data_IF_325999099484
#
_entry.id   IF_325999099484
#
_cell.length_a   1.000
_cell.length_b   1.000
_cell.length_c   1.000
_cell.angle_alpha   90.00
_cell.angle_beta   90.00
_cell.angle_gamma   90.00
#
_symmetry.space_group_name_H-M   'P 1'
#
loop_
_entity.id
_entity.type
_entity.pdbx_description
1 polymer ?
#
# COMPACT_ATOMS: atom_id res chain seq x y z
N UNK A 1 9.22 1.49 -6.78
CA UNK A 1 8.96 2.69 -6.15
C UNK A 1 9.12 3.92 -6.17
N UNK A 2 9.89 4.83 -7.25
CA UNK A 2 9.57 5.89 -7.91
C UNK A 2 8.33 6.49 -8.10
N UNK A 3 7.99 5.40 -9.44
CA UNK A 3 6.00 5.71 -10.00
C UNK A 3 5.49 5.69 -9.22
N UNK A 4 4.83 4.70 -8.06
CA UNK A 4 4.39 5.10 -6.72
C UNK A 4 4.34 6.10 -6.01
N UNK A 5 5.40 6.86 -6.01
CA UNK A 5 5.33 7.66 -5.37
C UNK A 5 5.30 9.07 -6.14
N UNK A 6 5.55 8.91 -7.29
CA UNK A 6 5.14 10.03 -8.06
C UNK A 6 3.69 10.27 -8.74
N UNK A 7 2.69 9.21 -8.87
CA UNK A 7 1.39 8.35 -8.84
C UNK A 7 1.14 8.98 -7.06
N UNK A 8 0.85 9.09 -6.52
CA UNK A 8 0.38 9.77 -4.93
C UNK A 8 0.53 11.06 -5.23
N UNK A 9 2.13 11.88 -5.90
CA UNK A 9 2.36 13.17 -5.90
C UNK A 9 0.89 13.96 -7.30
N UNK A 10 1.20 13.06 -8.20
CA UNK A 10 0.25 13.32 -9.08
C UNK A 10 -1.52 13.36 -9.05
N UNK A 11 -1.98 12.46 -8.59
CA UNK A 11 -3.81 12.39 -7.79
C UNK A 11 -3.39 12.69 -6.97
N UNK A 12 -2.93 12.70 -5.99
CA UNK A 12 -3.24 13.95 -4.72
C UNK A 12 -2.88 14.93 -4.64
N UNK A 13 -1.87 15.49 -5.28
CA UNK A 13 -1.45 16.62 -5.26
C UNK A 13 -1.66 17.73 -6.40
N UNK A 14 -1.00 17.18 -8.07
CA UNK A 14 -1.52 17.94 -8.92
C UNK A 14 -2.55 17.89 -9.40
N UNK A 15 -3.01 16.56 -9.68
CA UNK A 15 -4.82 16.37 -10.07
C UNK A 15 -5.48 17.46 -9.59
N UNK A 16 -5.46 17.48 -8.33
CA UNK A 16 -6.61 17.77 -7.77
C UNK A 16 -6.49 19.74 -7.87
N UNK A 17 -5.74 20.20 -8.99
CA UNK A 17 -5.55 22.02 -8.69
C UNK A 17 -5.61 21.96 -10.25
N UNK A 18 -6.07 21.19 -11.00
CA UNK A 18 -5.91 21.05 -12.96
C UNK A 18 -7.33 21.71 -12.89
N UNK A 19 -8.16 22.87 -13.34
CA UNK A 19 -9.17 23.31 -13.26
C UNK A 19 -9.42 23.66 -15.05
N UNK A 20 -8.15 22.74 -16.00
CA UNK A 20 -8.47 23.53 -17.76
C UNK A 20 -8.39 22.79 -17.96
N UNK A 21 -9.39 22.63 -19.13
CA UNK A 21 -9.51 21.61 -20.11
C UNK A 21 -9.28 20.87 -21.33
N UNK A 22 -7.23 22.18 -21.51
CA UNK A 22 -6.47 21.82 -22.51
C UNK A 22 -5.53 20.95 -21.96
N UNK A 23 -4.97 19.94 -22.48
CA UNK A 23 -3.53 18.65 -22.16
C UNK A 23 -2.53 19.73 -22.32
N UNK A 24 -1.80 20.87 -21.73
CA UNK A 24 -0.02 20.92 -22.02
C UNK A 24 0.54 19.73 -21.61
N UNK A 25 2.13 19.49 -22.31
CA UNK A 25 2.46 18.75 -22.42
C UNK A 25 3.13 18.18 -20.64
N UNK A 26 3.01 18.93 -20.14
CA UNK A 26 3.40 18.25 -18.77
C UNK A 26 2.00 17.96 -17.71
N UNK A 27 0.58 18.40 -18.51
CA UNK A 27 0.11 17.67 -18.30
C UNK A 27 -0.17 15.94 -18.57
N UNK A 28 0.66 15.99 -19.80
CA UNK A 28 0.82 14.38 -20.58
C UNK A 28 1.74 13.14 -19.43
N UNK A 29 2.78 14.62 -19.01
CA UNK A 29 4.01 13.43 -18.15
C UNK A 29 3.17 13.40 -17.18
N UNK A 30 2.00 13.79 -16.32
CA UNK A 30 1.21 13.50 -15.06
C UNK A 30 0.84 12.77 -15.59
N UNK A 31 -0.37 12.47 -16.69
CA UNK A 31 -0.75 11.17 -16.84
C UNK A 31 0.10 10.00 -17.20
N UNK A 32 1.43 10.25 -17.37
CA UNK A 32 2.13 9.01 -17.52
C UNK A 32 2.50 8.44 -16.32
N UNK A 33 3.20 9.37 -15.64
CA UNK A 33 3.42 9.12 -14.14
C UNK A 33 2.49 8.63 -13.18
N UNK A 34 1.06 9.40 -13.55
CA UNK A 34 -0.06 8.63 -12.71
C UNK A 34 -0.62 7.27 -13.29
N UNK A 35 -0.62 6.98 -14.54
CA UNK A 35 -0.42 5.36 -14.99
C UNK A 35 0.38 4.70 -13.96
N UNK A 36 1.78 4.92 -14.70
CA UNK A 36 3.00 4.42 -14.17
C UNK A 36 2.66 3.64 -12.40
N UNK A 37 2.45 4.67 -11.47
CA UNK A 37 2.35 3.84 -10.07
C UNK A 37 1.48 2.92 -10.24
N UNK A 38 -0.23 2.83 -10.92
CA UNK A 38 -0.83 1.61 -11.03
C UNK A 38 -0.23 0.00 -11.45
N UNK A 39 0.80 0.74 -12.08
CA UNK A 39 1.83 -1.07 -13.06
C UNK A 39 2.82 -1.33 -11.70
N UNK A 40 3.24 0.34 -10.85
CA UNK A 40 4.00 -0.49 -9.97
C UNK A 40 3.48 -0.74 -8.51
N UNK A 41 2.49 -0.85 -8.36
CA UNK A 41 2.11 -1.58 -7.52
C UNK A 41 1.77 -3.18 -7.81
N UNK A 42 1.35 -3.11 -9.24
CA UNK A 42 1.51 -4.22 -9.47
C UNK A 42 1.99 -5.29 -9.63
N UNK A 43 3.27 -4.75 -9.98
CA UNK A 43 4.87 -5.31 -10.17
C UNK A 43 5.37 -5.80 -8.73
N UNK A 44 4.98 -4.70 -7.58
CA UNK A 44 5.11 -4.79 -6.05
C UNK A 44 4.97 -5.97 -5.77
N UNK A 45 3.48 -6.39 -5.67
CA UNK A 45 2.47 -7.27 -5.29
C UNK A 45 3.36 -8.83 -5.56
N UNK A 46 3.38 -9.01 -7.50
CA UNK A 46 4.00 -9.67 -7.93
C UNK A 46 5.49 -10.55 -7.32
N UNK A 47 6.48 -9.14 -7.33
CA UNK A 47 7.58 -9.27 -6.24
C UNK A 47 7.27 -10.01 -5.20
N UNK A 48 6.40 -9.41 -4.58
CA UNK A 48 6.24 -9.61 -2.83
C UNK A 48 5.66 -11.37 -3.07
N UNK A 49 4.87 -11.75 -3.73
CA UNK A 49 3.96 -12.84 -4.05
C UNK A 49 5.32 -14.31 -3.93
N UNK A 50 6.64 -13.87 -5.46
CA UNK A 50 7.09 -14.49 -5.45
C UNK A 50 8.55 -14.61 -4.28
N UNK A 51 9.19 -14.10 -3.36
CA UNK A 51 9.94 -13.95 -2.29
C UNK A 51 8.98 -14.61 -1.65
N UNK A 52 7.78 -14.59 -1.03
CA UNK A 52 6.90 -15.32 -0.36
C UNK A 52 6.44 -16.88 -0.42
N UNK A 53 6.69 -16.68 -1.69
CA UNK A 53 5.90 -18.14 -2.40
C UNK A 53 6.38 -19.83 -1.87
N UNK A 54 7.79 -19.68 -1.02
CA UNK A 54 7.96 -20.95 -0.09
C UNK A 54 7.97 -20.44 1.51
N UNK A 55 7.60 -19.34 1.87
CA UNK A 55 7.89 -18.89 3.20
C UNK A 55 6.84 -20.11 4.15
N UNK A 56 6.86 -20.72 4.84
CA UNK A 56 5.76 -21.13 5.39
C UNK A 56 5.35 -20.80 7.55
N UNK A 57 6.61 -19.39 7.29
CA UNK A 57 6.16 -18.70 8.54
C UNK A 57 6.13 -17.18 8.79
N UNK A 58 5.45 -16.42 9.00
CA UNK A 58 5.60 -14.75 9.04
C UNK A 58 6.87 -14.52 9.54
N UNK A 59 7.34 -13.24 9.05
CA UNK A 59 8.51 -12.59 9.30
C UNK A 59 7.77 -11.57 10.50
N UNK A 60 7.53 -11.94 11.90
CA UNK A 60 6.87 -11.10 12.50
C UNK A 60 8.10 -9.96 12.93
N UNK A 61 9.12 -9.83 12.85
CA UNK A 61 10.55 -8.59 12.94
C UNK A 61 10.25 -7.87 11.67
N UNK A 62 9.83 -7.91 10.38
CA UNK A 62 9.52 -7.58 9.14
C UNK A 62 7.85 -6.77 9.00
N UNK A 63 6.79 -7.43 10.14
CA UNK A 63 5.92 -6.85 10.10
C UNK A 63 5.77 -5.76 10.95
N UNK A 64 6.18 -5.64 12.33
CA UNK A 64 6.75 -5.16 13.27
C UNK A 64 7.22 -3.81 13.07
N UNK A 65 8.37 -3.99 11.85
CA UNK A 65 9.45 -2.91 11.64
C UNK A 65 8.00 -2.10 10.78
N UNK A 66 7.54 -2.64 9.73
CA UNK A 66 6.61 -1.98 8.49
C UNK A 66 5.45 -0.99 9.44
N UNK A 67 5.19 -1.82 10.73
CA UNK A 67 4.15 -1.25 11.18
C UNK A 67 4.38 -0.24 11.91
N UNK A 68 5.62 -0.15 12.39
CA UNK A 68 6.42 1.10 13.30
C UNK A 68 6.82 2.24 12.64
N UNK A 69 7.65 2.28 11.25
CA UNK A 69 7.62 3.30 10.01
C UNK A 69 6.05 3.79 9.88
N UNK A 70 5.19 3.17 9.65
CA UNK A 70 3.87 3.52 9.06
C UNK A 70 3.26 4.24 10.64
N UNK A 71 3.08 3.77 11.14
CA UNK A 71 2.39 4.43 12.80
C UNK A 71 3.51 6.03 13.15
N UNK A 72 4.65 5.54 12.93
CA UNK A 72 5.88 6.78 13.11
C UNK A 72 5.24 7.77 12.16
N UNK A 73 5.22 7.77 10.95
CA UNK A 73 5.16 8.77 9.74
C UNK A 73 3.54 8.78 9.97
N UNK A 74 3.12 8.10 10.28
CA UNK A 74 1.73 8.49 10.59
C UNK A 74 0.98 9.78 12.21
N UNK A 75 2.00 9.52 12.68
CA UNK A 75 1.54 10.16 14.22
C UNK A 75 2.36 11.36 13.60
N UNK A 76 3.83 11.29 13.78
CA UNK A 76 4.37 12.38 13.37
C UNK A 76 3.91 13.59 12.79
N UNK A 77 3.08 12.95 11.46
CA UNK A 77 3.01 14.09 10.56
C UNK A 77 1.43 14.94 11.05
N UNK A 78 1.00 13.99 11.63
CA UNK A 78 -0.59 14.45 12.34
C UNK A 78 0.11 15.40 13.38
N UNK A 79 0.72 14.80 13.81
CA UNK A 79 1.05 16.04 15.06
C UNK A 79 1.44 17.65 14.97
N UNK A 80 2.69 17.48 13.95
CA UNK A 80 2.90 18.57 13.13
C UNK A 80 2.15 19.25 12.29
N UNK A 81 1.07 19.19 11.40
CA UNK A 81 0.49 19.65 10.98
C UNK A 81 -0.57 20.10 11.87
N UNK A 82 -1.26 19.51 12.74
CA UNK A 82 -2.10 19.85 13.74
C UNK A 82 -1.62 20.88 14.54
N UNK A 83 0.03 20.97 15.36
CA UNK A 83 0.83 21.80 15.62
C UNK A 83 0.64 23.47 15.00
N UNK A 84 0.67 23.29 13.69
CA UNK A 84 0.62 24.04 12.46
C UNK A 84 -0.88 24.81 12.35
N UNK A 85 -1.73 24.05 13.16
CA UNK A 85 -3.20 24.65 12.31
C UNK A 85 -3.14 24.29 11.50
N UNK A 86 -2.95 23.34 10.33
CA UNK A 86 -2.90 23.27 8.78
C UNK A 86 -4.44 22.39 9.04
N UNK A 87 -4.89 21.54 9.85
CA UNK A 87 -5.91 20.07 9.58
C UNK A 87 -6.70 20.72 10.89
N UNK A 88 -7.79 20.14 10.90
CA UNK A 88 -8.53 20.31 11.67
C UNK A 88 -8.82 18.73 12.67
N UNK A 89 -8.53 19.38 13.94
CA UNK A 89 -8.23 18.16 15.24
C UNK A 89 -9.32 17.95 15.84
N UNK A 90 -10.61 18.94 16.41
CA UNK A 90 -11.26 18.45 16.54
C UNK A 90 -12.13 16.75 16.92
N UNK A 91 -12.21 16.63 15.65
CA UNK A 91 -12.69 14.94 15.45
C UNK A 91 -11.73 14.24 16.25
N UNK A 92 -12.25 13.44 17.12
CA UNK A 92 -11.44 12.15 17.97
C UNK A 92 -11.01 11.39 17.05
N UNK A 93 -12.26 10.51 16.01
CA UNK A 93 -11.55 9.59 15.04
C UNK A 93 -11.20 10.14 14.17
N UNK A 94 -10.30 10.78 13.55
CA UNK A 94 -9.57 11.44 12.93
C UNK A 94 -8.06 11.46 14.21
N UNK A 95 -7.86 11.39 15.19
CA UNK A 95 -6.80 11.10 15.78
C UNK A 95 -6.53 9.72 15.96
N UNK A 96 -7.64 8.92 16.52
CA UNK A 96 -7.27 7.52 16.72
C UNK A 96 -7.01 6.76 15.10
N UNK A 97 -7.66 7.38 14.37
CA UNK A 97 -7.15 6.81 12.86
C UNK A 97 -5.98 6.91 12.68
N UNK A 98 -5.22 7.95 12.91
CA UNK A 98 -3.46 8.20 12.66
C UNK A 98 -2.59 7.58 13.99
N UNK A 99 -3.70 6.72 14.73
CA UNK A 99 -2.32 6.23 16.10
C UNK A 99 -2.66 4.97 15.06
N UNK A 100 -4.19 4.33 14.72
CA UNK A 100 -3.78 2.94 14.27
C UNK A 100 -4.66 2.91 13.02
N UNK A 101 -3.65 3.19 11.81
CA UNK A 101 -3.73 3.36 10.18
C UNK A 101 -3.78 2.27 10.09
N UNK A 102 -3.55 0.96 10.18
CA UNK A 102 -3.73 -0.36 10.10
C UNK A 102 -5.44 -1.40 10.24
N UNK A 103 -6.08 -0.48 11.39
CA UNK A 103 -7.20 -0.64 11.98
C UNK A 103 -8.31 -0.11 11.03
N UNK A 104 -8.05 1.19 10.60
CA UNK A 104 -8.69 2.16 10.28
C UNK A 104 -8.24 2.08 8.68
N UNK A 105 -7.78 1.03 8.11
CA UNK A 105 -7.57 1.07 6.65
C UNK A 105 -7.52 2.36 6.14
N UNK A 106 -6.00 3.23 6.59
CA UNK A 106 -5.80 4.72 6.12
C UNK A 106 -5.18 4.51 4.78
N UNK A 107 -4.27 3.70 4.83
CA UNK A 107 -3.59 3.32 3.54
C UNK A 107 -3.55 2.40 2.94
N UNK A 108 -4.57 2.28 2.33
CA UNK A 108 -4.82 1.02 1.24
C UNK A 108 -3.80 -0.21 1.67
N UNK A 109 -2.84 0.47 0.57
CA UNK A 109 -1.86 -0.59 0.08
C UNK A 109 -0.64 -1.08 1.30
N UNK A 110 -0.89 -0.36 1.91
CA UNK A 110 -0.61 -1.25 3.81
C UNK A 110 -1.06 -2.47 4.22
N UNK A 111 -2.26 -1.63 4.07
CA UNK A 111 -3.34 -2.43 4.84
C UNK A 111 -3.50 -4.02 3.94
N UNK A 112 -3.73 -3.91 2.82
CA UNK A 112 -3.42 -5.27 1.61
C UNK A 112 -2.26 -6.14 2.31
N UNK A 113 -1.14 -5.04 1.94
CA UNK A 113 0.38 -5.77 1.96
C UNK A 113 0.66 -6.78 3.03
N UNK A 114 0.31 -5.70 4.65
CA UNK A 114 0.42 -6.51 5.93
C UNK A 114 -0.41 -7.63 5.57
N UNK A 115 -1.35 -7.78 5.21
CA UNK A 115 -2.26 -9.11 5.36
C UNK A 115 -1.59 -10.05 4.49
N UNK A 116 -1.31 -9.71 3.44
CA UNK A 116 -0.55 -10.44 2.63
C UNK A 116 0.76 -11.45 2.99
N UNK A 117 1.60 -10.71 3.90
CA UNK A 117 2.38 -10.98 4.59
C UNK A 117 2.20 -12.01 5.85
N UNK A 118 1.27 -11.94 6.44
CA UNK A 118 0.22 -12.63 7.64
C UNK A 118 -0.53 -14.21 6.51
N UNK A 119 -1.02 -13.98 5.57
CA UNK A 119 -1.87 -14.91 4.98
C UNK A 119 -1.13 -16.07 4.20
N UNK A 120 0.15 -15.22 3.55
CA UNK A 120 1.11 -16.05 2.34
C UNK A 120 1.50 -17.35 2.88
N UNK A 121 2.04 -17.58 4.48
CA UNK A 121 2.31 -18.73 5.01
C UNK A 121 1.65 -19.97 4.74
N UNK A 122 -0.17 -19.25 5.19
CA UNK A 122 -1.10 -20.32 5.43
C UNK A 122 -1.35 -20.58 4.19
N UNK A 123 -1.43 -19.61 2.92
CA UNK A 123 -1.78 -20.43 1.50
C UNK A 123 -0.60 -21.10 1.35
N UNK A 124 0.94 -21.20 1.57
CA UNK A 124 1.79 -21.68 1.16
C UNK A 124 1.89 -23.47 1.84
N UNK A 125 1.46 -23.31 3.64
CA UNK A 125 0.95 -24.83 3.86
C UNK A 125 0.07 -25.22 3.18
N UNK A 126 -0.72 -24.44 2.42
CA UNK A 126 -1.98 -25.87 2.12
C UNK A 126 -1.58 -25.93 0.41
N UNK A 127 -0.82 -25.61 -0.20
CA UNK A 127 -0.15 -25.82 -1.67
C UNK A 127 1.20 -27.11 -0.97
N UNK A 128 1.54 -26.91 0.01
CA UNK A 128 2.68 -27.75 0.48
C UNK A 128 1.80 -29.42 0.38
N UNK A 129 0.80 -29.53 1.01
CA UNK A 129 0.23 -30.88 1.39
C UNK A 129 -0.59 -31.50 -0.15
N UNK A 130 -0.72 -30.77 -1.08
CA UNK A 130 -1.36 -30.71 -2.13
C UNK A 130 -0.61 -31.44 -3.27
N UNK A 131 -0.93 -32.98 -3.73
CA UNK A 131 -0.24 -33.75 -5.36
C UNK A 131 -0.30 -32.48 -6.60
N UNK A 132 0.58 -32.60 -7.19
CA UNK A 132 0.64 -31.38 -8.50
C UNK A 132 -0.85 -31.77 -9.29
N UNK A 133 -1.44 -32.84 -9.49
CA UNK A 133 -2.59 -32.80 -10.20
C UNK A 133 -3.73 -31.68 -9.02
N UNK A 134 -3.62 -31.97 -7.54
CA UNK A 134 -4.80 -31.03 -7.04
C UNK A 134 -4.38 -30.21 -7.54
N UNK A 135 -3.08 -29.15 -7.51
CA UNK A 135 -2.88 -28.16 -7.53
C UNK A 135 -3.09 -27.71 -9.20
N UNK A 136 -2.83 -28.19 -9.85
CA UNK A 136 -3.06 -28.29 -11.54
C UNK A 136 -4.57 -27.88 -11.33
N UNK A 137 -5.52 -28.57 -10.92
CA UNK A 137 -7.36 -28.67 -10.87
C UNK A 137 -6.90 -27.51 -10.24
N UNK A 138 -6.44 -26.93 -9.06
CA UNK A 138 -7.18 -25.78 -8.34
C UNK A 138 -7.18 -24.45 -9.48
N UNK A 139 -5.99 -24.53 -9.63
CA UNK A 139 -5.54 -23.61 -10.63
C UNK A 139 -6.18 -23.83 -12.38
N UNK A 140 -6.67 -24.49 -12.68
CA UNK A 140 -7.70 -24.59 -13.49
C UNK A 140 -7.05 -24.81 -14.96
N UNK A 141 -5.93 -25.68 -14.81
CA UNK A 141 -4.96 -26.08 -15.74
C UNK A 141 -5.05 -27.51 -16.24
#
# INVERSE_FOLDING_TARGET
MLMIVLHHLMVHGVFKGFDTTEVSGNQALALIFAAGGKVGVGLFIMITGYFLANKLKTNIPALVSLWLQVFFYSVVIFLLLSNLKMIETADPVIAVSNVFPLIFNKYWFFTDYFLIMIIAPVINAGFNNFDKKEVDKIMGV
#
